data_IF_018214305136
#
_entry.id   IF_018214305136
#
_cell.length_a   1.000
_cell.length_b   1.000
_cell.length_c   1.000
_cell.angle_alpha   90.00
_cell.angle_beta   90.00
_cell.angle_gamma   90.00
#
_symmetry.space_group_name_H-M   'P 1'
#
loop_
_entity.id
_entity.type
_entity.pdbx_description
1 polymer ?
#
# COMPACT_ATOMS: atom_id res chain seq x y z
N UNK A 1 -6.27 -28.89 -90.69
CA UNK A 1 -6.43 -28.62 -89.28
C UNK A 1 -5.55 -28.32 -88.27
N UNK A 2 -5.51 -27.01 -87.73
CA UNK A 2 -4.73 -26.62 -87.06
C UNK A 2 -4.95 -26.12 -85.87
N UNK A 3 -4.45 -26.69 -84.82
CA UNK A 3 -4.42 -26.17 -83.96
C UNK A 3 -2.86 -25.19 -83.23
N UNK A 4 -3.18 -24.02 -82.92
CA UNK A 4 -1.83 -23.31 -82.27
C UNK A 4 -2.19 -22.66 -80.78
N UNK A 5 -1.39 -23.61 -79.81
CA UNK A 5 -1.27 -23.01 -78.67
C UNK A 5 -0.52 -22.09 -78.51
N UNK A 6 -1.10 -20.86 -78.03
CA UNK A 6 -0.68 -19.57 -77.86
C UNK A 6 -0.56 -19.35 -76.28
N UNK A 7 1.06 -19.61 -75.99
CA UNK A 7 1.49 -19.23 -74.76
C UNK A 7 1.61 -17.68 -74.34
N UNK A 8 0.16 -16.86 -73.26
CA UNK A 8 0.31 -16.10 -72.93
C UNK A 8 1.20 -16.00 -71.41
N UNK A 9 2.38 -15.27 -72.00
CA UNK A 9 2.96 -14.98 -70.42
C UNK A 9 2.85 -13.94 -70.60
N UNK A 10 2.51 -13.71 -69.11
CA UNK A 10 2.05 -12.11 -68.71
C UNK A 10 3.35 -11.40 -68.72
N UNK A 11 2.93 -10.03 -69.84
CA UNK A 11 4.38 -9.22 -69.56
C UNK A 11 4.10 -8.36 -67.67
N UNK A 12 5.52 -8.46 -67.43
CA UNK A 12 5.76 -7.34 -66.14
C UNK A 12 4.97 -5.94 -66.28
N UNK A 13 3.70 -5.62 -65.44
CA UNK A 13 3.36 -4.58 -65.19
C UNK A 13 4.37 -3.59 -64.90
N UNK A 14 4.12 -2.22 -65.32
CA UNK A 14 5.37 -1.41 -64.96
C UNK A 14 4.69 -1.19 -63.56
N UNK A 15 5.08 -1.58 -62.65
CA UNK A 15 4.57 -0.68 -61.16
C UNK A 15 5.15 0.70 -61.20
N UNK A 16 3.91 1.55 -61.37
CA UNK A 16 4.44 3.07 -61.57
C UNK A 16 5.52 3.44 -60.93
N UNK A 17 6.32 4.05 -60.86
CA UNK A 17 7.71 4.77 -59.62
C UNK A 17 6.88 5.55 -58.95
N UNK A 18 5.35 6.57 -59.29
CA UNK A 18 4.52 6.46 -57.99
C UNK A 18 3.86 5.28 -56.97
N UNK A 19 3.74 4.85 -56.91
CA UNK A 19 2.92 3.29 -56.58
C UNK A 19 4.38 3.20 -55.39
N UNK A 20 5.54 2.92 -55.77
CA UNK A 20 6.82 2.36 -55.00
C UNK A 20 6.81 3.73 -54.31
N UNK A 21 7.15 4.85 -54.60
CA UNK A 21 7.14 6.15 -53.81
C UNK A 21 5.90 6.20 -52.24
N UNK A 22 5.00 6.00 -52.71
CA UNK A 22 3.91 6.02 -51.88
C UNK A 22 3.87 4.78 -50.46
N UNK A 23 4.41 3.80 -51.32
CA UNK A 23 4.63 2.61 -50.71
C UNK A 23 6.07 2.99 -49.51
N UNK A 24 6.82 3.55 -49.70
CA UNK A 24 7.81 3.85 -49.49
C UNK A 24 7.76 5.37 -48.47
N UNK A 25 7.00 5.85 -48.37
CA UNK A 25 6.26 6.64 -47.30
C UNK A 25 5.72 6.57 -46.53
N UNK A 26 4.76 5.56 -46.93
CA UNK A 26 3.67 5.15 -45.62
C UNK A 26 5.12 4.22 -44.92
N UNK A 27 5.59 3.75 -45.47
CA UNK A 27 6.34 2.52 -44.37
C UNK A 27 7.55 3.65 -44.01
N UNK A 28 7.99 4.72 -44.20
CA UNK A 28 8.94 5.62 -43.36
C UNK A 28 8.03 6.24 -42.07
N UNK A 29 6.44 6.56 -42.75
CA UNK A 29 6.03 7.09 -41.37
C UNK A 29 5.50 5.89 -40.64
N UNK A 30 5.18 5.15 -40.93
CA UNK A 30 4.85 4.02 -40.00
C UNK A 30 6.05 3.26 -39.29
N UNK A 31 7.35 3.68 -39.64
CA UNK A 31 8.43 3.11 -38.79
C UNK A 31 9.07 4.71 -37.75
N UNK A 32 8.48 5.57 -38.65
CA UNK A 32 8.92 7.10 -37.73
C UNK A 32 7.73 7.04 -36.26
N UNK A 33 6.27 6.48 -36.90
CA UNK A 33 5.43 6.61 -35.87
C UNK A 33 5.60 5.41 -34.83
N UNK A 34 6.14 4.35 -35.04
CA UNK A 34 6.29 3.20 -34.22
C UNK A 34 7.67 3.29 -33.17
N UNK A 35 8.94 3.98 -33.88
CA UNK A 35 9.90 4.94 -33.39
C UNK A 35 9.41 6.01 -32.46
N UNK A 36 8.61 6.80 -32.50
CA UNK A 36 8.29 7.80 -31.72
C UNK A 36 7.66 7.07 -30.45
N UNK A 37 6.56 5.98 -31.02
CA UNK A 37 5.60 5.70 -30.21
C UNK A 37 6.15 4.79 -28.81
N UNK A 38 7.79 3.75 -29.18
CA UNK A 38 8.43 3.36 -28.35
C UNK A 38 9.66 3.99 -27.45
N UNK A 39 10.40 5.21 -28.20
CA UNK A 39 10.96 5.88 -27.79
C UNK A 39 12.69 5.40 -27.65
N UNK A 40 13.73 6.45 -27.23
CA UNK A 40 15.06 5.19 -27.28
C UNK A 40 14.19 4.80 -25.83
N UNK A 41 15.20 3.81 -25.73
CA UNK A 41 15.12 2.81 -24.49
C UNK A 41 15.54 3.61 -23.50
N UNK A 42 14.38 4.15 -22.21
CA UNK A 42 15.63 4.30 -21.32
C UNK A 42 16.19 3.40 -20.08
N UNK A 43 17.23 3.93 -20.20
CA UNK A 43 18.38 3.17 -19.94
C UNK A 43 17.82 3.18 -17.67
N UNK A 44 17.69 1.31 -17.59
CA UNK A 44 17.41 1.53 -15.83
C UNK A 44 18.39 1.96 -15.21
N UNK A 45 18.66 2.55 -13.91
CA UNK A 45 19.24 3.05 -12.64
C UNK A 45 19.09 2.56 -11.68
N UNK A 46 19.68 2.98 -10.90
CA UNK A 46 19.72 2.83 -9.24
C UNK A 46 18.13 3.37 -8.78
N UNK A 47 17.84 4.35 -9.20
CA UNK A 47 16.38 5.36 -9.37
C UNK A 47 15.26 4.55 -9.69
N UNK A 48 15.29 3.75 -10.31
CA UNK A 48 14.02 2.81 -11.03
C UNK A 48 13.83 1.95 -9.92
N UNK A 49 15.21 1.55 -9.33
CA UNK A 49 14.02 0.65 -7.77
C UNK A 49 13.47 1.01 -6.58
N UNK A 50 12.27 1.71 -7.22
CA UNK A 50 11.82 2.74 -6.38
C UNK A 50 10.16 1.90 -6.66
N UNK A 51 9.42 1.76 -5.55
CA UNK A 51 7.61 1.09 -5.83
C UNK A 51 7.57 2.26 -6.65
N UNK A 52 6.30 2.71 -7.63
CA UNK A 52 5.57 3.55 -8.13
C UNK A 52 5.25 3.81 -6.88
N UNK A 53 4.67 5.71 -6.83
CA UNK A 53 3.85 5.99 -6.06
C UNK A 53 2.66 5.52 -5.70
N UNK A 54 2.23 5.27 -4.65
CA UNK A 54 1.11 4.46 -4.19
C UNK A 54 0.19 5.54 -4.35
N UNK A 55 -1.11 5.05 -5.22
CA UNK A 55 -2.60 5.73 -5.84
C UNK A 55 -3.17 4.78 -4.98
N UNK A 56 -4.37 4.98 -4.56
CA UNK A 56 -5.37 4.75 -4.55
C UNK A 56 -6.85 5.48 -5.00
N UNK A 57 -7.41 4.56 -5.99
CA UNK A 57 -8.85 5.19 -6.98
C UNK A 57 -9.81 5.17 -6.20
N UNK A 58 -9.95 6.54 -5.58
CA UNK A 58 -10.78 6.43 -4.68
C UNK A 58 -12.59 6.59 -5.08
N UNK A 59 -12.62 6.72 -6.52
CA UNK A 59 -14.13 6.49 -7.40
C UNK A 59 -14.26 5.44 -7.02
N UNK A 60 -13.15 4.51 -7.56
CA UNK A 60 -13.42 2.94 -7.25
C UNK A 60 -13.63 2.25 -5.93
N UNK A 61 -12.36 2.95 -5.22
CA UNK A 61 -12.89 2.26 -4.09
C UNK A 61 -14.25 2.47 -3.33
N UNK A 62 -14.82 4.10 -3.44
CA UNK A 62 -16.06 3.87 -3.14
C UNK A 62 -17.31 3.42 -4.07
N UNK A 63 -17.17 3.32 -5.28
CA UNK A 63 -18.19 2.37 -5.89
C UNK A 63 -17.75 1.07 -5.34
N UNK A 64 -16.63 0.56 -5.25
CA UNK A 64 -17.13 -1.18 -4.58
C UNK A 64 -17.69 -1.04 -3.28
N UNK A 65 -17.44 -0.27 -2.26
CA UNK A 65 -18.34 -0.18 -1.07
C UNK A 65 -19.59 -0.07 -1.18
N UNK A 66 -19.93 1.28 -2.07
CA UNK A 66 -21.56 0.88 -2.56
C UNK A 66 -21.58 -0.36 -3.24
N UNK A 67 -21.53 -1.03 -3.82
CA UNK A 67 -21.85 -2.31 -4.35
C UNK A 67 -21.75 -3.28 -3.16
N UNK A 68 -20.57 -3.48 -2.48
CA UNK A 68 -20.66 -4.02 -1.41
C UNK A 68 -21.68 -4.37 -0.01
N UNK A 69 -21.95 -2.82 -0.14
CA UNK A 69 -22.80 -2.75 1.23
C UNK A 69 -23.89 -2.22 0.63
N UNK A 70 -24.42 -2.18 -0.65
CA UNK A 70 -26.00 -1.85 -1.01
C UNK A 70 -26.81 -2.32 -0.38
N UNK A 71 -26.94 -3.24 0.14
CA UNK A 71 -28.22 -4.12 0.84
C UNK A 71 -28.28 -4.30 2.30
N UNK A 72 -27.26 -3.23 3.04
CA UNK A 72 -26.88 -3.14 4.38
C UNK A 72 -28.55 -2.55 4.83
N UNK A 73 -29.48 -2.98 5.34
CA UNK A 73 -30.16 -1.90 6.10
C UNK A 73 -30.15 -1.69 7.48
N UNK A 74 -28.71 -0.75 7.64
CA UNK A 74 -28.32 -0.44 9.55
C UNK A 74 -30.08 -0.20 10.50
N UNK A 75 -30.88 0.00 9.85
CA UNK A 75 -32.21 0.46 10.51
C UNK A 75 -32.43 -1.40 11.39
N UNK A 76 -32.38 -2.32 11.00
CA UNK A 76 -32.96 -3.39 11.48
C UNK A 76 -32.10 -3.91 12.50
N UNK A 77 -30.80 -2.91 12.69
CA UNK A 77 -29.75 -3.64 14.17
C UNK A 77 -29.72 -2.54 14.48
N UNK A 78 -30.41 -1.16 14.98
CA UNK A 78 -30.24 -0.17 15.29
C UNK A 78 -29.80 -0.25 16.83
N UNK A 79 -30.78 -0.90 17.70
CA UNK A 79 -30.50 -1.34 19.16
C UNK A 79 -29.01 -1.69 19.32
N UNK A 80 -28.78 -2.92 18.51
CA UNK A 80 -27.56 -3.51 18.48
C UNK A 80 -26.32 -2.51 18.19
N UNK A 81 -26.33 -1.84 17.35
CA UNK A 81 -25.70 -1.22 16.24
C UNK A 81 -24.98 -0.33 17.20
N UNK A 82 -25.62 0.40 18.22
CA UNK A 82 -25.55 1.98 19.18
C UNK A 82 -24.53 1.86 20.44
N UNK A 83 -25.02 0.31 20.89
CA UNK A 83 -24.19 -0.44 21.78
C UNK A 83 -23.11 -0.65 21.55
N UNK A 84 -22.86 -1.18 20.52
CA UNK A 84 -21.45 -1.75 19.96
C UNK A 84 -20.58 -0.21 19.52
N UNK A 85 -21.14 0.73 19.18
CA UNK A 85 -20.07 2.46 18.84
C UNK A 85 -20.23 2.55 20.50
N UNK A 86 -21.14 2.98 21.30
CA UNK A 86 -20.74 3.31 23.01
C UNK A 86 -19.98 2.38 23.31
N UNK A 87 -19.99 1.22 23.02
CA UNK A 87 -18.84 0.15 23.77
C UNK A 87 -17.04 0.09 22.99
N UNK A 88 -16.73 0.64 22.03
CA UNK A 88 -16.02 0.87 21.25
C UNK A 88 -15.48 2.46 21.46
N UNK A 89 -16.11 3.61 21.78
CA UNK A 89 -15.63 4.72 22.31
C UNK A 89 -15.65 4.47 23.71
N UNK A 90 -16.00 3.74 24.66
CA UNK A 90 -15.64 3.51 25.91
C UNK A 90 -14.05 2.76 25.86
N UNK A 91 -13.60 1.89 24.95
CA UNK A 91 -12.60 1.45 24.93
C UNK A 91 -11.85 2.21 24.52
N UNK A 92 -12.10 2.88 23.30
CA UNK A 92 -11.34 4.14 22.96
C UNK A 92 -10.42 5.80 24.33
N UNK A 93 -11.54 5.66 25.15
CA UNK A 93 -11.11 6.97 26.24
C UNK A 93 -10.35 6.19 26.89
N UNK A 94 -10.62 5.00 26.97
CA UNK A 94 -9.77 3.80 28.03
C UNK A 94 -8.30 3.79 27.90
N UNK A 95 -8.13 3.89 26.55
CA UNK A 95 -6.82 4.18 25.95
C UNK A 95 -5.85 5.17 26.38
N UNK A 96 -6.97 6.49 27.49
CA UNK A 96 -5.78 7.64 27.48
C UNK A 96 -5.54 7.32 29.44
N UNK A 97 -6.00 6.33 29.66
CA UNK A 97 -6.02 6.45 31.26
C UNK A 97 -6.32 6.44 31.85
N UNK A 98 -6.47 6.63 33.60
CA UNK A 98 -7.43 6.35 34.52
C UNK A 98 -8.68 5.12 34.51
N UNK A 99 -8.20 4.05 33.99
CA UNK A 99 -8.72 2.38 34.22
C UNK A 99 -7.73 1.63 34.12
N UNK A 100 -7.88 0.56 35.07
CA UNK A 100 -7.09 -0.66 35.09
C UNK A 100 -6.82 -1.47 33.92
N UNK A 101 -6.13 -2.40 33.65
CA UNK A 101 -6.10 -3.28 32.41
C UNK A 101 -6.92 -4.49 32.91
N UNK A 102 -7.14 -4.83 33.72
CA UNK A 102 -8.83 -5.42 34.11
C UNK A 102 -10.02 -4.63 33.62
N UNK A 103 -10.39 -3.40 33.52
CA UNK A 103 -11.24 -2.64 33.29
C UNK A 103 -11.54 -2.51 31.91
N UNK A 104 -10.16 -2.53 31.19
CA UNK A 104 -9.76 -2.64 29.85
C UNK A 104 -10.42 -3.63 29.44
N UNK A 105 -10.03 -4.38 29.94
CA UNK A 105 -9.98 -6.29 29.26
C UNK A 105 -11.44 -6.04 29.30
N UNK A 106 -12.17 -6.21 30.45
CA UNK A 106 -13.61 -5.86 30.37
C UNK A 106 -14.41 -5.21 29.43
N UNK A 107 -13.85 -3.73 28.63
CA UNK A 107 -14.22 -3.19 28.28
C UNK A 107 -14.28 -3.78 26.81
N UNK A 108 -13.36 -4.61 26.21
CA UNK A 108 -12.63 -4.83 24.79
C UNK A 108 -13.79 -6.39 25.19
N UNK A 109 -14.27 -6.57 26.14
CA UNK A 109 -14.91 -7.83 26.23
C UNK A 109 -16.42 -7.95 25.78
N UNK A 110 -17.07 -6.55 26.29
CA UNK A 110 -17.81 -6.02 25.50
C UNK A 110 -18.32 -5.54 24.18
N UNK A 111 -17.23 -4.88 23.66
CA UNK A 111 -17.31 -4.68 22.17
C UNK A 111 -17.31 -5.95 21.25
N UNK A 112 -16.75 -7.32 22.08
CA UNK A 112 -16.88 -8.64 21.16
C UNK A 112 -18.26 -8.98 21.55
N UNK A 113 -19.05 -8.86 22.60
CA UNK A 113 -20.17 -9.15 22.81
C UNK A 113 -21.32 -8.43 21.84
N UNK A 114 -21.10 -7.07 22.03
CA UNK A 114 -22.00 -6.11 20.73
C UNK A 114 -21.67 -6.35 19.34
N UNK A 115 -20.25 -6.82 19.08
CA UNK A 115 -19.93 -7.06 17.75
C UNK A 115 -20.79 -8.56 17.34
N UNK A 116 -21.08 -9.70 18.25
CA UNK A 116 -21.36 -10.62 17.35
C UNK A 116 -23.07 -10.66 17.43
N UNK A 117 -23.78 -9.73 18.43
CA UNK A 117 -25.01 -9.26 18.41
C UNK A 117 -25.28 -8.79 17.05
N UNK A 118 -24.26 -7.92 16.80
CA UNK A 118 -24.41 -6.81 15.67
C UNK A 118 -24.26 -7.58 14.12
N UNK A 119 -23.51 -8.41 14.50
CA UNK A 119 -23.05 -9.47 13.04
C UNK A 119 -24.67 -10.09 13.21
N UNK A 120 -25.32 -10.71 14.10
CA UNK A 120 -26.60 -12.01 13.68
C UNK A 120 -27.22 -10.85 13.10
N UNK A 121 -27.94 -9.92 12.97
CA UNK A 121 -28.67 -9.04 12.32
C UNK A 121 -28.07 -8.26 10.89
N UNK A 122 -26.63 -8.07 11.00
CA UNK A 122 -26.29 -7.21 9.86
C UNK A 122 -26.29 -8.41 9.01
N UNK A 123 -25.18 -9.25 9.62
CA UNK A 123 -24.88 -10.13 8.32
C UNK A 123 -23.52 -9.85 8.72
N UNK A 124 -22.23 -10.64 8.18
CA UNK A 124 -20.91 -10.53 8.29
C UNK A 124 -20.08 -9.17 7.39
N UNK A 125 -20.53 -9.71 6.07
CA UNK A 125 -20.37 -8.47 5.08
C UNK A 125 -20.99 -6.89 5.66
N UNK A 126 -21.55 -7.11 6.34
CA UNK A 126 -22.43 -5.45 6.58
C UNK A 126 -21.60 -4.95 7.72
N UNK A 127 -21.13 -5.67 8.38
CA UNK A 127 -20.26 -5.59 9.77
C UNK A 127 -19.66 -4.47 9.61
N UNK A 128 -18.32 -4.30 8.77
CA UNK A 128 -17.17 -3.24 8.38
C UNK A 128 -17.98 -1.75 8.54
N UNK A 129 -19.83 -1.90 8.07
CA UNK A 129 -20.15 -0.70 7.55
C UNK A 129 -20.53 0.33 8.97
N UNK A 130 -21.38 -0.49 9.84
CA UNK A 130 -21.54 -0.33 11.40
C UNK A 130 -20.36 0.83 12.03
N UNK A 131 -19.61 0.70 11.93
CA UNK A 131 -18.19 1.27 11.83
C UNK A 131 -18.14 3.06 11.31
N UNK A 132 -19.04 3.25 10.45
CA UNK A 132 -19.19 3.70 10.29
C UNK A 132 -19.21 5.35 10.31
N UNK A 133 -19.88 5.83 11.45
CA UNK A 133 -20.00 6.92 12.28
C UNK A 133 -18.38 7.00 13.02
N UNK A 134 -18.20 6.14 13.44
CA UNK A 134 -16.91 6.30 14.10
C UNK A 134 -15.42 6.69 13.09
N UNK A 135 -15.74 5.88 12.03
CA UNK A 135 -14.42 6.02 11.24
C UNK A 135 -14.68 7.71 10.55
N UNK A 136 -16.05 8.25 10.38
CA UNK A 136 -15.62 9.87 9.84
C UNK A 136 -15.22 10.59 10.97
N UNK A 137 -15.85 10.52 12.30
CA UNK A 137 -15.85 11.19 13.85
C UNK A 137 -14.36 11.33 13.78
N UNK A 138 -13.67 9.77 13.84
CA UNK A 138 -12.36 9.82 14.12
C UNK A 138 -11.22 10.59 13.27
N UNK A 139 -12.11 10.58 11.65
CA UNK A 139 -10.94 11.58 10.19
C UNK A 139 -11.22 13.03 11.39
N UNK A 140 -12.38 13.61 11.08
CA UNK A 140 -12.68 14.93 12.14
C UNK A 140 -11.73 15.07 12.93
N UNK A 141 -12.23 14.25 13.97
CA UNK A 141 -11.24 14.54 15.42
C UNK A 141 -9.82 14.67 15.26
N UNK A 142 -9.10 13.70 14.34
CA UNK A 142 -7.48 13.08 14.05
C UNK A 142 -7.10 14.73 13.20
N UNK A 143 -8.00 15.34 12.29
CA UNK A 143 -7.76 15.99 11.63
C UNK A 143 -7.52 17.61 12.51
N UNK A 144 -8.45 17.55 13.46
CA UNK A 144 -8.95 18.72 14.60
C UNK A 144 -7.51 18.83 15.55
N UNK A 145 -6.94 17.63 15.91
CA UNK A 145 -6.21 17.36 17.00
C UNK A 145 -4.79 17.66 15.85
N UNK A 146 -4.34 17.17 14.57
CA UNK A 146 -3.53 17.68 13.64
C UNK A 146 -3.20 19.22 13.57
N UNK A 147 -4.48 19.66 13.40
CA UNK A 147 -4.34 21.09 13.37
C UNK A 147 -4.04 21.88 14.46
N UNK A 148 -4.08 21.14 15.53
CA UNK A 148 -3.76 21.62 17.38
C UNK A 148 -2.34 22.13 17.04
N UNK A 149 -1.98 20.53 16.55
CA UNK A 149 -0.27 20.47 16.84
C UNK A 149 0.38 21.01 15.92
N UNK A 150 -0.24 21.21 14.53
CA UNK A 150 0.61 22.53 13.68
C UNK A 150 0.30 24.31 14.06
N UNK A 151 -0.45 24.72 14.87
CA UNK A 151 -0.58 25.14 15.61
C UNK A 151 -0.04 25.95 16.21
N UNK A 152 0.73 25.28 17.37
CA UNK A 152 1.30 24.57 18.73
C UNK A 152 0.16 25.22 19.67
N UNK A 153 -0.90 25.09 19.36
CA UNK A 153 -2.15 24.73 20.92
C UNK A 153 -1.55 23.30 21.91
N UNK A 154 -0.95 22.42 20.93
CA UNK A 154 -0.89 21.12 21.31
C UNK A 154 0.62 20.56 21.24
N UNK A 155 1.19 19.99 22.06
CA UNK A 155 2.47 19.99 21.45
C UNK A 155 2.32 18.30 20.84
N UNK A 156 3.10 17.61 20.21
CA UNK A 156 2.96 16.45 19.72
C UNK A 156 3.33 15.26 20.79
N UNK A 157 4.19 15.65 22.15
CA UNK A 157 4.07 14.13 22.76
C UNK A 157 2.65 14.49 23.61
N UNK A 158 2.16 15.62 23.96
CA UNK A 158 0.84 15.46 24.81
C UNK A 158 -0.07 15.28 23.81
N UNK A 159 -0.24 15.73 22.34
CA UNK A 159 -1.21 14.30 21.48
C UNK A 159 -0.98 12.92 21.26
N UNK A 160 0.25 12.67 21.24
CA UNK A 160 0.73 11.34 21.43
C UNK A 160 0.28 10.56 22.82
N UNK A 161 0.25 11.51 24.11
CA UNK A 161 -0.25 10.72 25.81
C UNK A 161 -1.61 11.00 26.13
N UNK A 162 -2.31 12.10 26.47
CA UNK A 162 -3.57 12.12 26.88
C UNK A 162 -3.72 13.42 26.18
N UNK A 163 -4.15 14.06 25.23
CA UNK A 163 -4.66 15.48 24.70
C UNK A 163 -5.85 15.86 25.93
N UNK A 164 -6.15 17.32 25.34
CA UNK A 164 -7.10 17.95 26.41
C UNK A 164 -8.43 16.84 26.41
N UNK A 165 -9.27 16.58 27.46
CA UNK A 165 -10.47 15.37 26.72
C UNK A 165 -11.82 16.96 26.27
N UNK A 166 -11.55 17.71 27.00
CA UNK A 166 -12.65 18.79 26.37
C UNK A 166 -12.39 19.24 24.85
N UNK A 167 -11.45 19.35 24.64
CA UNK A 167 -11.48 19.63 23.21
C UNK A 167 -11.13 19.12 21.73
N UNK A 168 -10.56 17.90 22.46
CA UNK A 168 -10.38 16.82 21.58
C UNK A 168 -11.26 15.64 21.64
N UNK A 169 -12.76 15.36 22.13
CA UNK A 169 -13.23 14.28 22.78
C UNK A 169 -13.54 13.38 21.48
N UNK A 170 -14.02 14.24 20.22
CA UNK A 170 -14.21 13.38 19.15
C UNK A 170 -13.13 12.35 18.69
N UNK A 171 -11.81 13.01 19.04
CA UNK A 171 -10.62 12.20 18.87
C UNK A 171 -10.46 11.31 19.43
N UNK A 172 -10.82 11.79 21.16
CA UNK A 172 -10.55 10.36 22.26
C UNK A 172 -11.62 9.30 21.95
N UNK A 173 -13.05 9.94 21.71
CA UNK A 173 -14.21 8.60 21.59
C UNK A 173 -13.93 7.33 20.10
N UNK A 174 -13.32 8.42 19.09
CA UNK A 174 -13.70 7.71 17.66
C UNK A 174 -12.00 7.11 17.32
N UNK A 175 -11.04 7.59 17.64
CA UNK A 175 -9.91 7.22 17.25
C UNK A 175 -8.86 6.21 18.41
N UNK A 176 -9.06 6.78 19.63
CA UNK A 176 -8.17 6.42 20.67
C UNK A 176 -7.28 6.86 20.48
N UNK A 177 -5.74 5.90 20.66
CA UNK A 177 -4.74 6.11 20.57
C UNK A 177 -3.78 6.36 19.23
N UNK A 178 -4.42 6.28 18.61
CA UNK A 178 -4.09 6.25 17.02
C UNK A 178 -3.24 6.85 16.65
N UNK A 179 -2.88 8.08 17.01
CA UNK A 179 -2.03 9.07 16.33
C UNK A 179 -0.33 9.02 16.97
N UNK A 180 0.07 8.03 18.18
CA UNK A 180 1.31 7.42 18.28
C UNK A 180 1.98 6.28 16.89
N UNK A 181 0.99 5.45 16.95
CA UNK A 181 0.66 4.29 15.41
C UNK A 181 0.66 5.24 14.07
N UNK A 182 0.58 6.42 14.11
CA UNK A 182 0.17 6.78 12.52
C UNK A 182 1.54 7.36 12.14
N UNK A 183 2.30 7.82 13.31
CA UNK A 183 3.60 8.54 13.48
C UNK A 183 5.20 7.47 13.49
N UNK A 184 4.88 6.57 13.85
CA UNK A 184 5.70 4.98 14.22
C UNK A 184 5.06 4.46 12.54
N UNK A 185 4.64 5.05 11.67
CA UNK A 185 4.04 3.96 10.39
C UNK A 185 4.58 4.84 9.47
N UNK A 186 4.62 6.38 9.86
CA UNK A 186 5.34 7.46 9.18
C UNK A 186 3.82 7.63 8.38
N UNK A 187 2.67 7.37 8.70
CA UNK A 187 1.46 8.71 8.15
C UNK A 187 1.28 9.69 8.40
N UNK A 188 1.80 10.11 9.63
CA UNK A 188 1.92 11.45 10.25
C UNK A 188 3.68 11.86 10.63
N UNK A 189 3.76 13.36 9.96
CA UNK A 189 4.90 13.80 10.65
C UNK A 189 5.10 14.24 12.03
N UNK A 190 6.40 14.59 12.57
CA UNK A 190 6.36 15.23 13.78
C UNK A 190 5.77 16.38 14.24
N UNK A 191 5.31 17.19 13.09
CA UNK A 191 4.70 18.41 13.05
C UNK A 191 3.51 18.22 12.84
N UNK A 192 2.75 17.12 13.14
CA UNK A 192 1.27 16.88 13.24
C UNK A 192 0.60 17.08 11.04
N UNK A 193 1.24 16.97 10.66
CA UNK A 193 1.38 16.98 8.79
C UNK A 193 1.32 15.51 8.23
N UNK A 194 -0.22 14.99 7.19
CA UNK A 194 0.08 14.14 6.44
C UNK A 194 1.18 14.04 5.94
N UNK A 195 1.97 12.61 5.65
CA UNK A 195 3.26 12.60 5.06
C UNK A 195 2.78 12.33 3.13
N UNK A 196 1.88 12.42 2.86
CA UNK A 196 1.56 12.04 1.91
C UNK A 196 0.15 12.57 0.88
N UNK A 197 -0.05 12.43 0.30
CA UNK A 197 -1.65 12.73 -0.15
C UNK A 197 -2.60 11.24 0.15
N UNK A 198 -2.12 10.48 0.29
CA UNK A 198 -2.31 9.04 0.16
C UNK A 198 -2.81 9.01 1.71
N UNK A 199 -1.98 9.03 2.39
CA UNK A 199 -1.70 8.94 4.20
C UNK A 199 -3.80 9.24 4.50
N UNK A 200 -4.27 9.69 4.27
CA UNK A 200 -5.45 9.86 4.99
C UNK A 200 -6.59 8.50 4.56
N UNK A 201 -6.32 8.09 3.33
CA UNK A 201 -7.04 6.96 3.24
C UNK A 201 -6.69 5.73 3.52
N UNK A 202 -5.02 5.80 3.92
CA UNK A 202 -4.77 4.43 4.90
C UNK A 202 -5.27 4.30 5.70
N UNK A 203 -5.07 5.94 6.47
CA UNK A 203 -5.80 5.69 7.93
C UNK A 203 -7.37 5.08 7.73
N UNK A 204 -8.04 5.79 7.00
CA UNK A 204 -9.70 5.27 6.90
C UNK A 204 -9.75 3.37 6.92
N UNK A 205 -8.78 3.01 5.59
CA UNK A 205 -8.95 1.53 5.52
C UNK A 205 -8.23 1.01 7.04
N UNK A 206 -7.26 1.24 7.56
CA UNK A 206 -6.62 1.01 9.08
C UNK A 206 -7.81 1.07 9.66
N UNK A 207 -8.44 1.48 9.89
CA UNK A 207 -9.87 2.07 11.16
C UNK A 207 -11.11 0.85 10.23
N UNK A 208 -10.99 1.10 9.39
CA UNK A 208 -12.15 -0.27 8.63
C UNK A 208 -11.33 -2.07 8.71
N UNK A 209 -10.01 -1.97 8.82
CA UNK A 209 -9.82 -3.41 9.40
C UNK A 209 -9.46 -3.06 11.01
N UNK A 210 -9.29 -2.59 11.22
CA UNK A 210 -9.65 -2.59 12.37
C UNK A 210 -10.88 -2.89 13.72
N UNK A 211 -11.70 -2.78 12.67
CA UNK A 211 -13.07 -2.77 12.93
C UNK A 211 -13.49 -4.14 12.64
N UNK A 212 -13.23 -4.37 11.38
CA UNK A 212 -13.40 -6.19 10.77
C UNK A 212 -12.64 -6.50 11.89
N UNK A 213 -11.15 -6.68 12.58
CA UNK A 213 -10.58 -7.43 13.32
C UNK A 213 -11.05 -7.78 14.72
N UNK A 214 -12.30 -6.99 15.34
CA UNK A 214 -13.04 -7.15 16.24
C UNK A 214 -13.53 -8.79 16.13
N UNK A 215 -13.77 -9.42 14.87
CA UNK A 215 -14.83 -10.35 14.83
C UNK A 215 -13.84 -11.33 13.98
N UNK A 216 -12.60 -10.90 14.05
CA UNK A 216 -11.61 -12.10 12.84
C UNK A 216 -11.75 -13.34 13.44
N UNK A 217 -11.96 -13.79 14.55
CA UNK A 217 -12.37 -15.29 15.05
C UNK A 217 -13.32 -15.68 13.90
N UNK A 218 -14.44 -15.59 13.53
CA UNK A 218 -15.94 -15.63 12.54
C UNK A 218 -15.39 -15.27 11.00
N UNK A 219 -14.86 -14.30 10.96
CA UNK A 219 -14.22 -13.90 9.25
C UNK A 219 -12.71 -13.17 8.92
N UNK A 220 -12.62 -13.57 8.35
CA UNK A 220 -11.43 -13.15 7.98
C UNK A 220 -11.35 -11.32 7.59
N UNK A 221 -10.33 -10.58 8.31
CA UNK A 221 -10.70 -8.94 8.30
C UNK A 221 -10.21 -8.83 6.90
N UNK A 222 -9.61 -9.13 5.82
CA UNK A 222 -9.07 -8.80 4.81
C UNK A 222 -10.76 -9.44 4.05
N UNK A 223 -11.21 -10.67 3.84
CA UNK A 223 -12.68 -10.39 3.56
C UNK A 223 -13.42 -9.51 3.56
N UNK A 224 -13.45 -8.49 4.82
CA UNK A 224 -14.53 -7.73 4.89
C UNK A 224 -14.29 -6.27 4.28
N UNK A 225 -13.04 -6.31 3.46
CA UNK A 225 -12.58 -4.88 2.88
C UNK A 225 -12.96 -5.40 1.90
N UNK A 226 -13.16 -4.19 0.64
CA UNK A 226 -13.27 -3.85 -0.74
C UNK A 226 -11.85 -4.44 -1.59
N UNK A 227 -12.30 -5.07 -2.35
CA UNK A 227 -11.37 -5.74 -3.22
C UNK A 227 -9.56 -4.75 -3.02
N UNK A 228 -10.66 -3.28 -3.85
CA UNK A 228 -9.49 -2.67 -3.76
C UNK A 228 -9.51 -1.73 -3.07
N UNK A 229 -9.92 -1.44 -1.12
CA UNK A 229 -9.59 -1.08 -0.05
C UNK A 229 -8.69 -2.45 0.31
N UNK A 230 -8.74 -3.77 0.03
CA UNK A 230 -7.62 -4.66 0.45
C UNK A 230 -6.52 -4.28 -0.01
N UNK A 231 -6.03 -4.19 -1.58
CA UNK A 231 -5.17 -3.86 -2.21
C UNK A 231 -4.61 -3.06 -1.92
N UNK A 232 -5.02 -1.56 -1.85
CA UNK A 232 -4.35 -0.41 -1.02
C UNK A 232 -3.83 -0.74 -0.15
N UNK A 233 -4.32 -1.05 0.92
CA UNK A 233 -3.86 -1.68 2.54
C UNK A 233 -2.38 -2.64 2.34
N UNK A 234 -2.59 -3.52 1.36
CA UNK A 234 -1.46 -4.69 0.95
C UNK A 234 -0.51 -3.89 0.30
N UNK A 235 -0.40 -2.84 -0.31
CA UNK A 235 0.50 -2.12 -1.30
C UNK A 235 1.37 -1.16 -0.55
N UNK A 236 0.14 -0.51 0.84
CA UNK A 236 0.58 0.53 1.45
C UNK A 236 1.65 -0.43 2.15
N UNK A 237 1.48 -1.53 2.95
CA UNK A 237 2.62 -2.15 3.75
C UNK A 237 3.56 -2.68 2.83
N UNK A 238 3.61 -3.11 1.86
CA UNK A 238 4.98 -3.47 0.72
C UNK A 238 5.72 -2.54 0.06
N UNK A 239 4.84 -1.79 -0.09
CA UNK A 239 5.74 -0.45 -1.19
C UNK A 239 6.11 0.42 -0.63
N UNK A 240 5.16 1.37 -0.31
CA UNK A 240 5.36 2.32 1.13
C UNK A 240 5.22 2.62 2.37
N UNK A 241 5.88 1.13 2.93
CA UNK A 241 5.32 0.90 4.31
C UNK A 241 6.98 1.70 4.86
N UNK A 242 6.41 3.07 5.12
CA UNK A 242 7.38 3.89 6.23
C UNK A 242 6.84 3.00 7.43
N UNK A 243 8.03 2.74 8.74
CA UNK A 243 8.21 2.20 9.80
C UNK A 243 7.61 1.06 9.81
N UNK A 244 7.63 0.17 8.71
CA UNK A 244 8.58 -1.49 8.77
C UNK A 244 9.39 -1.56 7.86
N UNK A 245 10.61 -2.36 8.66
CA UNK A 245 11.55 -3.22 8.25
C UNK A 245 11.42 -3.53 6.87
N UNK A 246 12.58 -3.91 6.47
CA UNK A 246 12.80 -4.72 5.13
C UNK A 246 12.34 -5.92 5.34
N UNK A 247 12.32 -6.63 6.68
CA UNK A 247 12.33 -8.00 7.10
C UNK A 247 10.86 -7.92 6.94
N UNK A 248 9.71 -7.44 7.72
CA UNK A 248 8.85 -7.26 8.08
C UNK A 248 7.70 -7.46 6.89
N UNK A 249 8.29 -6.65 5.59
CA UNK A 249 7.99 -6.23 4.70
C UNK A 249 7.65 -7.43 3.57
N UNK A 250 9.23 -8.15 3.72
CA UNK A 250 9.09 -9.45 2.97
C UNK A 250 7.99 -10.61 3.57
N UNK A 251 8.30 -10.74 4.98
CA UNK A 251 7.25 -11.84 5.77
C UNK A 251 6.19 -11.60 5.17
N UNK A 252 5.27 -9.84 5.55
CA UNK A 252 3.88 -9.68 4.81
C UNK A 252 3.91 -9.93 3.24
N UNK A 253 4.81 -9.78 2.67
CA UNK A 253 4.61 -10.15 1.06
C UNK A 253 4.71 -11.60 0.90
N UNK A 254 4.90 -12.83 1.31
CA UNK A 254 4.84 -14.04 1.62
C UNK A 254 3.39 -14.18 2.17
N UNK A 255 3.01 -13.86 2.65
CA UNK A 255 1.57 -13.94 3.58
C UNK A 255 0.19 -13.50 2.02
N UNK A 256 0.87 -11.97 1.56
CA UNK A 256 -0.20 -11.10 0.70
C UNK A 256 -0.32 -12.22 -0.76
N UNK A 257 0.60 -12.83 -1.51
CA UNK A 257 0.88 -13.61 -2.46
C UNK A 257 0.21 -14.56 -2.82
N UNK A 258 -0.56 -15.25 -1.43
CA UNK A 258 -1.76 -16.35 -1.54
C UNK A 258 -3.20 -15.58 -1.29
N UNK A 259 -3.42 -13.98 -0.47
CA UNK A 259 -4.82 -13.82 -0.77
C UNK A 259 -4.92 -12.75 -1.68
N UNK A 260 -3.88 -12.85 -2.81
CA UNK A 260 -4.36 -11.45 -3.55
C UNK A 260 -2.97 -12.06 -4.98
N UNK A 261 -4.05 -12.91 -6.01
CA UNK A 261 -2.97 -13.61 -6.95
C UNK A 261 -2.56 -12.30 -7.94
N UNK A 262 -3.43 -11.30 -8.01
CA UNK A 262 -2.99 -10.44 -9.14
C UNK A 262 -2.13 -9.53 -9.17
N UNK A 263 -1.77 -9.30 -7.47
CA UNK A 263 -0.90 -8.01 -6.54
C UNK A 263 0.71 -8.97 -7.44
N UNK A 264 1.37 -8.17 -8.11
CA UNK A 264 2.80 -8.48 -8.53
C UNK A 264 3.47 -8.75 -7.80
N UNK A 265 3.58 -9.87 -7.02
CA UNK A 265 3.93 -10.25 -5.91
C UNK A 265 5.69 -10.65 -6.27
N UNK A 266 6.16 -11.22 -7.43
CA UNK A 266 7.45 -11.26 -8.22
C UNK A 266 7.96 -9.67 -8.24
N UNK A 267 8.09 -9.14 -8.40
CA UNK A 267 8.33 -7.56 -9.12
C UNK A 267 8.18 -6.99 -7.34
N UNK A 268 7.68 -6.73 -6.17
CA UNK A 268 7.61 -6.56 -4.99
C UNK A 268 8.83 -7.51 -4.48
N UNK A 269 8.78 -8.66 -4.76
CA UNK A 269 10.18 -9.06 -4.02
C UNK A 269 11.18 -9.01 -4.52
N UNK A 270 11.64 -8.73 -6.26
CA UNK A 270 12.81 -8.30 -6.82
C UNK A 270 12.95 -7.22 -5.97
N UNK A 271 12.15 -5.79 -6.08
CA UNK A 271 12.03 -4.56 -5.23
C UNK A 271 12.70 -4.61 -3.83
N UNK A 272 12.31 -5.75 -3.06
CA UNK A 272 12.75 -5.70 -1.47
C UNK A 272 14.19 -6.37 -1.56
N UNK A 273 14.36 -7.39 -2.80
CA UNK A 273 15.27 -7.96 -2.73
C UNK A 273 16.66 -6.86 -2.92
N UNK A 274 16.37 -5.95 -3.93
CA UNK A 274 17.28 -5.03 -4.16
C UNK A 274 17.43 -4.21 -3.26
N UNK A 275 16.55 -3.44 -2.51
CA UNK A 275 17.06 -2.62 -1.12
C UNK A 275 17.65 -3.37 -0.04
N UNK A 276 17.60 -4.74 -0.12
CA UNK A 276 18.69 -5.59 1.26
C UNK A 276 19.66 -5.68 0.35
N UNK A 277 20.16 -5.42 -0.91
CA UNK A 277 21.39 -5.33 -1.47
C UNK A 277 21.49 -6.48 -1.75
N UNK A 278 20.75 -7.23 -1.72
CA UNK A 278 20.94 -8.80 -2.85
C UNK A 278 20.61 -8.96 -4.26
N UNK A 279 21.53 -8.22 -4.78
CA UNK A 279 21.31 -8.32 -6.21
C UNK A 279 20.91 -9.66 -7.09
N UNK A 280 21.98 -10.56 -6.36
CA UNK A 280 22.00 -12.03 -6.94
C UNK A 280 19.91 -12.40 -6.91
N UNK A 281 19.48 -12.36 -5.57
CA UNK A 281 18.52 -12.91 -5.69
C UNK A 281 17.38 -11.72 -6.01
N UNK A 282 17.36 -10.72 -6.15
CA UNK A 282 16.52 -9.81 -7.39
C UNK A 282 16.73 -9.98 -8.53
N UNK A 283 17.62 -10.44 -9.20
CA UNK A 283 18.34 -10.78 -10.52
C UNK A 283 17.25 -11.90 -10.35
N UNK A 284 17.16 -13.02 -9.66
CA UNK A 284 16.11 -14.57 -9.76
C UNK A 284 14.83 -14.11 -10.09
N UNK A 285 14.31 -12.83 -9.15
CA UNK A 285 13.09 -12.50 -9.28
C UNK A 285 12.89 -11.63 -10.62
N UNK A 286 13.61 -10.94 -11.35
CA UNK A 286 13.43 -10.02 -12.32
C UNK A 286 13.59 -11.06 -14.17
N UNK A 287 14.23 -11.81 -13.14
CA UNK A 287 14.44 -13.11 -14.52
C UNK A 287 13.28 -13.84 -14.60
N UNK A 288 12.76 -14.08 -13.69
CA UNK A 288 11.58 -15.23 -13.52
C UNK A 288 10.40 -14.24 -14.25
N UNK A 289 10.21 -12.86 -13.91
CA UNK A 289 9.22 -11.78 -14.28
C UNK A 289 9.56 -11.91 -15.98
N UNK A 290 10.83 -11.76 -16.47
CA UNK A 290 11.09 -11.63 -17.87
C UNK A 290 10.66 -12.78 -18.71
N UNK A 291 10.43 -13.72 -18.33
CA UNK A 291 10.40 -14.80 -18.75
C UNK A 291 9.18 -15.20 -19.30
N UNK A 292 8.71 -14.75 -18.26
CA UNK A 292 6.68 -15.00 -17.80
C UNK A 292 5.97 -14.12 -18.74
N UNK A 293 7.16 -12.48 -18.61
CA UNK A 293 6.35 -11.42 -19.13
C UNK A 293 7.53 -10.63 -20.05
N UNK A 294 7.78 -11.30 -21.51
CA UNK A 294 8.89 -11.01 -22.75
C UNK A 294 9.12 -9.44 -23.27
N UNK A 295 7.68 -9.05 -22.57
CA UNK A 295 7.09 -7.70 -23.76
C UNK A 295 7.58 -6.48 -22.66
N UNK A 296 7.57 -6.61 -21.18
CA UNK A 296 7.47 -6.01 -19.98
C UNK A 296 8.96 -5.45 -19.89
N UNK A 297 9.10 -4.32 -18.88
CA UNK A 297 10.05 -3.44 -18.57
C UNK A 297 11.30 -4.94 -17.21
N UNK A 298 10.53 -5.56 -16.91
CA UNK A 298 11.53 -6.38 -16.15
C UNK A 298 12.74 -6.93 -17.06
N UNK A 299 12.89 -7.22 -18.05
CA UNK A 299 13.89 -7.24 -18.86
C UNK A 299 14.94 -6.85 -18.83
N UNK A 300 14.73 -5.52 -18.90
CA UNK A 300 16.20 -4.09 -18.21
C UNK A 300 16.20 -4.18 -17.31
N UNK A 301 15.58 -4.65 -16.40
CA UNK A 301 16.09 -4.67 -14.83
C UNK A 301 16.95 -5.73 -14.17
N UNK A 302 16.43 -7.04 -14.68
CA UNK A 302 17.25 -7.96 -15.23
C UNK A 302 18.82 -7.63 -15.83
N UNK A 303 18.55 -7.14 -16.74
CA UNK A 303 19.89 -6.83 -17.32
C UNK A 303 20.88 -5.47 -16.30
N UNK A 304 20.13 -4.66 -16.15
CA UNK A 304 20.54 -4.05 -15.37
C UNK A 304 21.67 -4.52 -13.73
N UNK A 305 20.71 -5.70 -13.36
CA UNK A 305 21.12 -6.77 -12.27
C UNK A 305 22.33 -7.05 -12.37
N UNK A 306 22.11 -8.30 -14.02
CA UNK A 306 23.43 -9.00 -14.22
C UNK A 306 24.91 -7.83 -14.37
N UNK A 307 24.59 -7.04 -14.86
CA UNK A 307 26.03 -5.89 -14.98
C UNK A 307 26.30 -6.04 -13.57
N UNK A 308 25.56 -5.12 -12.57
CA UNK A 308 25.70 -5.34 -11.16
C UNK A 308 26.30 -6.31 -10.39
N UNK A 309 26.27 -7.76 -10.47
CA UNK A 309 26.46 -9.17 -10.21
C UNK A 309 27.93 -9.25 -10.86
N UNK A 310 28.07 -9.19 -12.00
CA UNK A 310 29.35 -9.45 -12.64
C UNK A 310 30.31 -8.87 -12.44
N UNK A 311 29.87 -7.21 -12.47
CA UNK A 311 30.94 -6.14 -12.22
C UNK A 311 31.79 -6.50 -10.88
N UNK A 312 30.66 -6.99 -9.37
CA UNK A 312 31.13 -7.58 -8.51
C UNK A 312 31.94 -9.03 -8.50
N UNK A 313 31.92 -9.79 -9.31
CA UNK A 313 32.70 -10.58 -9.70
C UNK A 313 34.31 -10.25 -10.25
N UNK A 314 34.10 -9.28 -11.07
CA UNK A 314 35.54 -9.16 -11.68
C UNK A 314 36.58 -8.33 -11.08
N UNK A 315 36.84 -7.73 -9.67
CA UNK A 315 37.47 -7.10 -9.24
C UNK A 315 37.70 -7.75 -7.70
N UNK A 316 38.50 -8.70 -7.76
CA UNK A 316 39.41 -9.41 -6.81
C UNK A 316 40.74 -8.98 -6.00
N UNK A 317 41.10 -7.58 -7.06
CA UNK A 317 42.20 -6.74 -6.42
C UNK A 317 42.11 -5.11 -6.20
N UNK A 318 41.49 -4.49 -5.48
CA UNK A 318 41.94 -3.17 -4.82
C UNK A 318 41.14 -2.86 -3.82
N UNK A 319 41.54 -2.83 -2.59
CA UNK A 319 41.34 -2.08 -1.41
C UNK A 319 40.28 -2.57 -0.48
N UNK A 320 41.25 -3.33 0.50
CA UNK A 320 40.73 -3.12 2.06
C UNK A 320 40.90 -1.34 2.58
N UNK A 321 39.86 -0.75 2.58
CA UNK A 321 39.16 0.44 2.66
C UNK A 321 38.55 0.88 3.76
N UNK A 322 39.05 1.36 5.01
CA UNK A 322 38.61 1.24 6.26
C UNK A 322 36.81 2.11 6.09
N UNK A 323 36.21 0.78 6.47
CA UNK A 323 35.08 1.43 7.32
C UNK A 323 35.20 1.77 8.75
N UNK A 324 35.48 3.07 8.49
CA UNK A 324 35.23 4.17 9.78
C UNK A 324 33.72 3.73 11.07
N UNK A 325 34.18 3.49 11.63
CA UNK A 325 33.18 3.41 12.91
C UNK A 325 33.21 4.70 13.17
N UNK A 326 31.72 5.28 12.54
CA UNK A 326 31.55 6.32 13.30
C UNK A 326 30.10 5.84 14.42
N UNK A 327 31.22 6.00 15.63
CA UNK A 327 30.48 6.13 16.97
C UNK A 327 29.32 6.98 16.69
N UNK A 328 28.16 6.62 17.45
CA UNK A 328 27.09 7.36 17.80
C UNK A 328 27.71 7.16 19.31
N UNK A 329 27.87 8.36 20.21
CA UNK A 329 27.84 8.32 21.75
C UNK A 329 26.03 7.53 22.11
N UNK A 330 26.67 6.95 22.89
CA UNK A 330 25.97 6.75 24.42
C UNK A 330 26.30 6.90 25.09
N UNK A 331 25.06 8.02 26.10
CA UNK A 331 25.40 8.84 27.39
C UNK A 331 24.46 7.91 28.18
N UNK A 332 25.01 7.23 29.02
CA UNK A 332 24.30 6.28 29.72
C UNK A 332 23.95 7.40 30.97
N UNK A 333 22.92 8.31 31.20
CA UNK A 333 23.04 8.90 32.67
C UNK A 333 22.57 7.51 33.47
N UNK A 334 23.33 7.66 34.26
CA UNK A 334 23.04 6.55 36.24
C UNK A 334 21.73 7.69 36.59
N UNK A 335 20.70 7.02 36.91
CA UNK A 335 19.97 6.94 37.83
C UNK A 335 20.10 6.56 39.11
N UNK A 336 20.54 6.80 40.16
CA UNK A 336 20.49 6.44 41.23
C UNK A 336 19.78 5.86 42.27
N UNK A 337 19.05 4.96 43.15
CA UNK A 337 18.15 5.13 44.07
C UNK A 337 18.63 5.72 44.85
N UNK A 338 17.56 6.35 45.44
CA UNK A 338 17.48 6.76 47.29
C UNK A 338 15.82 7.11 47.09
N UNK A 339 15.53 6.16 48.47
CA UNK A 339 14.33 6.74 49.06
C UNK A 339 13.11 6.32 48.47
#
# INVERSE_FOLDING_TARGET
>A
MGNKLSSNVPQPSKLDATIIAGLLICALLAAGFAYWRMGPAREVTDEDFQFPELTVNQQKLEQQRQEKYADVNLQQVQGEWQELIAAARQVHRAQFGGVSQEEQLKRAATVKVWANETVLGSGFDAFVVTGEPVFRECATGLDTLLGAIQSGQVTMDEAKANPPAEEFAAYRDNCGKLLPVLVERGLVTEEGKWSSKVSPHIVDLLNRYRWAHIIHDQKDPWAQLTKEGALAFARWRVEDAIGYTLEERQKFLAKLARQFPNYNAGFAYGMLAYKAGDYEKALEYFDRLAKAQPRSDYQRYAEYLRQKVGGAKGDPAGGAGDASESGSKDESATVEKSH
#
